data_IF_085011327166
#
_entry.id   IF_085011327166
#
_cell.length_a   1.000
_cell.length_b   1.000
_cell.length_c   1.000
_cell.angle_alpha   90.00
_cell.angle_beta   90.00
_cell.angle_gamma   90.00
#
_symmetry.space_group_name_H-M   'P 1'
#
loop_
_entity.id
_entity.type
_entity.pdbx_description
1 polymer ?
#
# COMPACT_ATOMS: atom_id res chain seq x y z
N UNK A 1 2.17 1.97 -5.70
CA UNK A 1 3.44 3.00 -4.91
C UNK A 1 4.40 2.80 -6.37
N UNK A 2 4.93 1.83 -6.50
CA UNK A 2 6.13 1.93 -7.63
C UNK A 2 5.64 2.44 -8.60
N UNK A 3 4.59 2.27 -9.10
CA UNK A 3 4.04 3.10 -10.47
C UNK A 3 4.09 4.69 -10.71
N UNK A 4 3.29 4.79 -9.39
CA UNK A 4 3.35 6.13 -9.37
C UNK A 4 4.57 6.99 -8.94
N UNK A 5 5.33 6.70 -8.20
CA UNK A 5 6.70 7.04 -7.93
C UNK A 5 7.64 7.25 -9.06
N UNK A 6 7.61 6.34 -10.03
CA UNK A 6 8.41 6.32 -11.79
C UNK A 6 7.68 7.28 -12.24
N UNK A 7 5.78 7.62 -12.34
CA UNK A 7 5.80 8.68 -12.86
C UNK A 7 5.78 9.83 -12.57
N UNK A 8 5.61 10.43 -11.48
CA UNK A 8 6.48 11.21 -10.43
C UNK A 8 7.85 11.68 -11.00
N UNK A 9 8.38 11.51 -10.88
CA UNK A 9 10.02 10.71 -11.19
C UNK A 9 10.05 11.30 -12.50
N UNK A 10 9.61 10.71 -13.39
CA UNK A 10 9.32 11.11 -15.24
C UNK A 10 9.32 12.50 -15.49
N UNK A 11 7.99 12.87 -14.81
CA UNK A 11 6.99 13.87 -14.99
C UNK A 11 7.48 15.45 -14.15
N UNK A 12 8.44 15.04 -13.38
CA UNK A 12 9.28 16.53 -12.62
C UNK A 12 9.93 16.79 -13.37
N UNK A 13 10.89 17.70 -13.71
CA UNK A 13 11.40 18.54 -13.95
C UNK A 13 13.25 18.51 -13.09
N UNK A 14 12.77 19.05 -11.99
CA UNK A 14 13.46 19.49 -10.50
C UNK A 14 12.84 18.75 -9.22
N UNK A 15 13.96 17.63 -8.92
CA UNK A 15 12.90 17.07 -7.56
C UNK A 15 14.21 17.31 -6.70
N UNK A 16 14.01 18.12 -6.09
CA UNK A 16 14.40 18.84 -5.19
C UNK A 16 14.43 17.19 -3.49
N UNK A 17 16.05 16.83 -3.72
CA UNK A 17 16.35 15.88 -2.40
C UNK A 17 15.61 16.44 -0.69
N UNK A 18 15.67 15.63 -0.14
CA UNK A 18 15.92 16.43 1.20
C UNK A 18 16.95 16.49 1.76
N UNK A 19 17.33 17.22 2.60
CA UNK A 19 18.81 17.63 3.66
C UNK A 19 18.57 16.63 4.53
N UNK A 20 19.89 16.04 4.70
CA UNK A 20 20.53 14.94 5.95
C UNK A 20 21.46 15.84 6.25
N UNK A 21 21.27 16.22 7.93
CA UNK A 21 20.15 15.62 9.35
C UNK A 21 19.11 16.68 8.61
N UNK A 22 17.72 16.64 9.21
CA UNK A 22 16.83 17.50 8.67
C UNK A 22 16.38 18.67 9.66
N UNK A 23 17.18 18.30 11.03
CA UNK A 23 16.85 19.36 12.09
C UNK A 23 18.17 20.02 12.42
N UNK A 24 18.58 20.92 12.73
CA UNK A 24 19.64 21.30 13.61
C UNK A 24 20.35 20.83 15.00
N UNK A 25 21.34 20.47 15.43
CA UNK A 25 21.49 19.65 16.66
C UNK A 25 21.76 21.04 17.71
N UNK A 26 21.50 22.25 17.77
CA UNK A 26 21.08 23.55 18.44
C UNK A 26 19.24 23.40 19.07
N UNK A 27 18.82 23.15 18.09
CA UNK A 27 17.43 23.25 17.94
C UNK A 27 16.34 22.07 18.82
N UNK A 28 15.55 22.36 19.84
CA UNK A 28 15.13 21.91 20.65
C UNK A 28 14.11 20.37 20.14
N UNK A 29 13.61 19.73 20.46
CA UNK A 29 12.59 18.37 20.13
C UNK A 29 11.45 19.34 19.74
N UNK A 30 10.57 19.31 18.77
CA UNK A 30 9.73 20.15 18.01
C UNK A 30 8.58 19.48 18.94
N UNK A 31 7.72 20.43 19.77
CA UNK A 31 6.27 19.97 20.36
C UNK A 31 5.32 19.25 19.34
N UNK A 32 4.34 17.99 19.40
CA UNK A 32 3.66 17.52 18.31
C UNK A 32 2.21 18.57 18.71
N UNK A 33 1.77 18.66 19.86
CA UNK A 33 0.51 19.94 20.26
C UNK A 33 0.77 21.10 19.60
N UNK A 34 1.97 21.91 19.90
CA UNK A 34 1.73 23.09 18.86
C UNK A 34 1.92 23.47 17.24
N UNK A 35 2.51 22.16 16.64
CA UNK A 35 3.24 22.37 15.31
C UNK A 35 2.63 21.46 14.68
N UNK A 36 2.23 20.40 15.34
CA UNK A 36 1.29 19.43 14.54
C UNK A 36 0.20 18.80 14.25
N UNK A 37 -0.50 18.99 15.30
CA UNK A 37 -2.10 18.05 16.03
C UNK A 37 -3.20 18.81 14.81
N UNK A 38 -2.74 21.03 14.50
CA UNK A 38 -3.51 21.04 13.63
C UNK A 38 -3.31 21.04 12.31
N UNK A 39 -2.30 20.94 11.54
CA UNK A 39 -1.56 20.48 10.39
C UNK A 39 -2.27 19.33 10.01
N UNK A 40 -3.01 19.59 8.58
CA UNK A 40 -3.58 18.25 7.97
C UNK A 40 -2.60 18.02 7.34
N UNK A 41 -2.17 16.91 7.30
CA UNK A 41 -1.21 16.30 6.39
C UNK A 41 -1.28 16.24 5.32
N UNK A 42 -0.26 16.44 4.02
CA UNK A 42 -0.71 16.84 2.77
C UNK A 42 -0.84 14.96 2.15
N UNK A 43 -1.51 14.67 0.77
CA UNK A 43 -1.48 13.58 0.28
C UNK A 43 -0.81 12.69 0.02
N UNK A 44 -1.55 11.31 0.25
CA UNK A 44 -0.70 10.40 0.72
C UNK A 44 0.01 9.85 -1.23
N UNK A 45 0.62 8.98 -1.23
CA UNK A 45 1.30 8.62 -2.65
C UNK A 45 -0.23 7.48 -3.00
N UNK A 46 -0.91 7.91 -3.47
CA UNK A 46 -2.18 7.02 -3.96
C UNK A 46 -1.98 7.24 -5.28
N UNK A 47 -1.77 6.13 -5.94
CA UNK A 47 -2.60 5.81 -7.72
C UNK A 47 -4.00 5.69 -7.61
N UNK A 48 -4.50 6.24 -8.91
CA UNK A 48 -6.14 6.67 -9.38
C UNK A 48 -6.10 5.42 -9.83
N UNK A 49 -7.29 4.33 -9.16
CA UNK A 49 -7.76 3.41 -9.46
C UNK A 49 -8.75 3.59 -10.61
N UNK A 50 -8.85 2.50 -11.21
CA UNK A 50 -10.09 2.51 -12.07
C UNK A 50 -11.35 2.15 -11.80
N UNK A 51 -12.65 2.68 -11.94
CA UNK A 51 -13.51 2.02 -11.34
C UNK A 51 -14.28 1.33 -11.67
N UNK A 52 -14.12 0.52 -12.52
CA UNK A 52 -14.54 -0.87 -13.65
C UNK A 52 -13.96 -1.65 -13.47
N UNK A 53 -12.92 -1.32 -13.22
CA UNK A 53 -11.25 -2.73 -13.71
C UNK A 53 -10.58 -3.08 -12.00
N UNK A 54 -10.91 -2.26 -11.23
CA UNK A 54 -10.33 -2.26 -9.58
C UNK A 54 -11.55 -2.68 -8.93
N UNK A 55 -12.65 -1.99 -9.35
CA UNK A 55 -14.05 -2.30 -7.99
C UNK A 55 -13.89 -3.01 -7.34
N UNK A 56 -13.31 -4.23 -7.58
CA UNK A 56 -13.16 -5.25 -6.06
C UNK A 56 -12.29 -5.09 -5.06
N UNK A 57 -11.34 -3.81 -5.56
CA UNK A 57 -10.19 -3.46 -4.18
C UNK A 57 -10.83 -2.33 -3.93
N UNK A 58 -11.22 -1.15 -4.96
CA UNK A 58 -11.17 0.52 -4.95
C UNK A 58 -10.99 0.80 -3.53
N UNK A 59 -12.52 0.36 -3.02
CA UNK A 59 -12.82 1.32 -1.38
C UNK A 59 -11.29 1.24 -0.53
N UNK A 60 -10.79 -0.33 -0.43
CA UNK A 60 -10.14 -0.63 0.82
C UNK A 60 -8.70 -0.53 0.20
N UNK A 61 -8.53 -0.57 -0.45
CA UNK A 61 -6.88 -1.05 -1.00
C UNK A 61 -6.00 0.04 -0.59
N UNK A 62 -6.48 1.29 -0.20
CA UNK A 62 -5.29 2.26 0.45
C UNK A 62 -5.88 2.54 2.09
N UNK A 63 -6.41 1.19 2.81
CA UNK A 63 -6.25 1.84 4.04
C UNK A 63 -5.13 1.32 4.98
N UNK A 64 -5.38 1.50 6.10
CA UNK A 64 -4.60 1.09 7.05
C UNK A 64 -4.34 -0.42 7.21
N UNK A 65 -5.67 -0.91 7.40
CA UNK A 65 -5.90 -2.27 8.01
C UNK A 65 -6.80 -2.66 6.67
N UNK A 66 -7.04 -2.86 5.89
CA UNK A 66 -7.67 -3.30 4.72
C UNK A 66 -9.16 -4.43 5.15
N UNK A 67 -10.15 -4.43 4.89
CA UNK A 67 -11.18 -5.37 5.18
C UNK A 67 -11.65 -5.94 6.56
N UNK A 68 -10.88 -4.67 7.39
CA UNK A 68 -10.92 -5.03 8.76
C UNK A 68 -12.52 -4.89 9.19
N UNK A 69 -13.08 -5.45 9.82
CA UNK A 69 -14.73 -5.37 10.22
C UNK A 69 -14.99 -4.00 11.39
N UNK A 70 -15.50 -3.09 10.87
CA UNK A 70 -16.07 -1.99 11.51
C UNK A 70 -16.72 -2.45 12.63
N UNK A 71 -16.52 -1.65 13.83
CA UNK A 71 -17.81 -2.70 15.05
C UNK A 71 -19.17 -3.16 15.00
N UNK A 72 -19.79 -2.25 13.77
CA UNK A 72 -20.88 -2.94 13.59
C UNK A 72 -20.99 -4.17 12.76
N UNK A 73 -21.34 -4.91 13.73
CA UNK A 73 -21.65 -6.63 13.42
C UNK A 73 -22.17 -7.12 12.28
N UNK A 74 -22.22 -6.81 11.31
CA UNK A 74 -23.38 -6.82 10.11
C UNK A 74 -22.91 -7.87 9.27
N UNK A 75 -21.54 -8.35 8.89
CA UNK A 75 -21.48 -9.20 7.85
C UNK A 75 -21.40 -10.46 9.08
N UNK A 76 -21.66 -11.63 8.17
CA UNK A 76 -21.43 -12.79 9.16
C UNK A 76 -20.71 -13.59 8.59
N UNK A 77 -20.08 -14.28 9.50
CA UNK A 77 -18.86 -14.79 10.10
C UNK A 77 -18.26 -15.53 8.27
N UNK A 78 -19.29 -15.87 8.02
CA UNK A 78 -18.74 -17.01 6.41
C UNK A 78 -18.93 -15.78 5.23
N UNK A 79 -18.99 -14.20 5.53
CA UNK A 79 -18.61 -13.64 4.21
C UNK A 79 -17.64 -12.23 4.96
N UNK A 80 -17.12 -13.40 6.16
CA UNK A 80 -15.69 -12.19 6.56
C UNK A 80 -14.57 -12.53 5.94
N UNK A 81 -14.04 -11.70 5.63
CA UNK A 81 -12.85 -11.71 4.68
C UNK A 81 -11.57 -11.83 5.38
N UNK A 82 -11.52 -11.28 6.90
CA UNK A 82 -10.27 -11.48 7.50
C UNK A 82 -10.82 -11.92 8.87
N UNK A 83 -10.46 -12.24 9.80
CA UNK A 83 -10.67 -13.22 10.96
C UNK A 83 -10.70 -12.16 11.96
N UNK A 84 -10.97 -10.79 11.88
CA UNK A 84 -11.27 -9.88 12.73
C UNK A 84 -10.04 -8.80 13.30
N UNK A 85 -9.94 -8.33 13.91
CA UNK A 85 -9.05 -7.24 14.93
C UNK A 85 -7.71 -7.52 15.15
N UNK A 86 -7.41 -9.01 14.75
CA UNK A 86 -6.22 -9.65 15.22
C UNK A 86 -5.33 -10.08 13.72
N UNK A 87 -6.24 -9.68 12.38
CA UNK A 87 -5.95 -9.59 11.12
C UNK A 87 -4.40 -10.79 11.20
N UNK A 88 -5.24 -11.96 11.39
CA UNK A 88 -3.80 -13.04 10.81
C UNK A 88 -4.20 -14.05 9.80
N UNK A 89 -5.49 -14.32 9.51
CA UNK A 89 -6.03 -14.98 8.68
C UNK A 89 -7.28 -13.90 7.90
N UNK A 90 -6.72 -14.56 6.61
CA UNK A 90 -7.28 -14.00 5.35
C UNK A 90 -7.82 -14.70 4.15
N UNK A 91 -9.17 -14.71 3.44
CA UNK A 91 -9.82 -15.07 2.99
C UNK A 91 -10.62 -13.98 1.44
N UNK A 92 -10.18 -14.01 0.91
CA UNK A 92 -10.17 -13.20 -0.46
C UNK A 92 -11.01 -14.08 -1.54
N UNK A 93 -11.83 -13.30 -2.13
CA UNK A 93 -12.11 -13.74 -3.63
C UNK A 93 -11.34 -13.55 -5.00
N UNK A 94 -11.74 -14.49 -5.68
CA UNK A 94 -10.97 -14.67 -6.91
C UNK A 94 -10.66 -13.76 -7.52
N UNK A 95 -11.83 -12.37 -7.82
CA UNK A 95 -12.20 -11.53 -8.29
C UNK A 95 -11.00 -10.59 -7.78
N UNK A 96 -11.01 -10.25 -6.52
CA UNK A 96 -10.05 -9.36 -5.96
C UNK A 96 -8.20 -9.83 -6.29
N UNK A 97 -8.50 -11.52 -6.18
CA UNK A 97 -6.90 -11.77 -5.90
C UNK A 97 -6.40 -11.41 -7.73
N UNK A 98 -7.48 -11.46 -8.66
CA UNK A 98 -7.16 -11.05 -10.24
C UNK A 98 -6.78 -10.10 -9.99
N UNK A 99 -7.18 -9.23 -9.36
CA UNK A 99 -6.85 -7.15 -9.69
C UNK A 99 -5.95 -7.18 -8.66
N UNK A 100 -5.61 -7.36 -7.78
CA UNK A 100 -4.25 -7.15 -6.79
C UNK A 100 -3.03 -8.52 -7.70
N UNK A 101 -3.12 -9.06 -8.18
CA UNK A 101 -2.03 -10.15 -9.29
C UNK A 101 -1.62 -8.98 -10.42
N UNK A 102 -2.85 -8.34 -10.83
CA UNK A 102 -2.92 -7.36 -11.97
C UNK A 102 -1.59 -6.10 -11.51
N UNK A 103 -2.32 -5.44 -10.47
CA UNK A 103 -1.62 -4.20 -9.93
C UNK A 103 -0.44 -4.80 -9.33
N UNK A 104 0.10 -5.70 -8.82
CA UNK A 104 1.54 -6.13 -8.47
C UNK A 104 2.26 -6.32 -9.39
N UNK A 105 1.96 -6.69 -11.16
CA UNK A 105 2.86 -7.38 -11.83
C UNK A 105 3.91 -6.29 -12.12
N UNK A 106 3.89 -5.12 -11.75
CA UNK A 106 5.21 -4.28 -12.17
C UNK A 106 6.47 -4.81 -11.23
N UNK A 107 6.35 -5.86 -9.45
CA UNK A 107 6.65 -5.74 -9.02
C UNK A 107 7.33 -7.74 -9.01
N UNK A 108 6.35 -8.29 -9.49
CA UNK A 108 6.07 -9.78 -9.66
C UNK A 108 7.17 -10.18 -10.54
N UNK A 109 7.79 -11.38 -10.76
CA UNK A 109 8.34 -12.13 -11.70
C UNK A 109 7.42 -13.03 -12.55
N UNK A 110 7.84 -12.51 -13.54
CA UNK A 110 6.71 -13.59 -15.25
C UNK A 110 7.17 -14.72 -14.77
N UNK A 111 8.34 -15.46 -14.30
CA UNK A 111 9.19 -16.72 -14.40
C UNK A 111 8.33 -17.41 -13.78
N UNK A 112 7.62 -18.61 -14.92
CA UNK A 112 6.65 -19.56 -14.38
C UNK A 112 7.11 -20.87 -14.43
N UNK A 113 8.42 -21.12 -15.08
CA UNK A 113 9.62 -22.50 -15.19
C UNK A 113 10.72 -22.02 -14.02
N UNK A 114 10.53 -23.38 -12.99
CA UNK A 114 11.33 -23.64 -11.70
C UNK A 114 12.78 -23.47 -12.63
N UNK A 115 13.18 -24.70 -13.91
CA UNK A 115 14.17 -24.63 -14.10
C UNK A 115 14.95 -23.11 -14.67
N UNK A 116 14.57 -22.69 -14.49
CA UNK A 116 15.06 -20.88 -14.72
C UNK A 116 16.21 -20.75 -13.81
N UNK A 117 15.69 -21.08 -12.36
CA UNK A 117 16.39 -21.40 -10.94
C UNK A 117 17.87 -22.46 -11.34
N UNK A 118 17.71 -23.30 -12.03
CA UNK A 118 18.54 -24.24 -11.95
C UNK A 118 20.37 -23.83 -11.76
N UNK A 119 20.54 -23.98 -11.21
CA UNK A 119 22.59 -23.89 -10.56
C UNK A 119 22.37 -22.62 -10.02
N UNK A 120 21.22 -21.76 -9.46
CA UNK A 120 20.77 -20.74 -8.76
C UNK A 120 20.17 -20.91 -7.64
N UNK A 121 19.53 -22.08 -7.42
CA UNK A 121 18.69 -21.98 -6.15
C UNK A 121 20.04 -22.21 -5.02
N UNK A 122 19.41 -21.92 -3.61
CA UNK A 122 20.34 -22.03 -2.66
C UNK A 122 20.14 -23.47 -2.00
N UNK A 123 21.02 -24.53 -2.89
CA UNK A 123 21.48 -25.81 -2.43
C UNK A 123 21.67 -25.68 -0.35
#
# INVERSE_FOLDING_TARGET
MWLAMRREKRDRRHFKRMRFPPFDDEEPILDYADNIMDVEPTEPVQLQLDEDEDEPVLDWFYDRNPLMPTDDGEAAPSQRQVNGTSYRKWRLSLAQMSVLYRLAGQLISDLVDRNYFYLFDLE
#
